data_IF_039448561226
#
_entry.id   IF_039448561226
#
_cell.length_a   1.000
_cell.length_b   1.000
_cell.length_c   1.000
_cell.angle_alpha   90.00
_cell.angle_beta   90.00
_cell.angle_gamma   90.00
#
_symmetry.space_group_name_H-M   'P 1'
#
loop_
_entity.id
_entity.type
_entity.pdbx_description
1 polymer ?
#
# COMPACT_ATOMS: atom_id res chain seq x y z
N UNK A 1 -7.48 10.60 19.04
CA UNK A 1 -7.29 10.47 17.31
C UNK A 1 -6.06 9.70 17.37
N UNK A 2 -6.38 8.57 16.47
CA UNK A 2 -5.34 7.62 16.08
C UNK A 2 -4.64 8.53 15.30
N UNK A 3 -3.27 8.23 15.40
CA UNK A 3 -2.55 8.55 14.27
C UNK A 3 -2.73 7.50 12.69
N UNK A 4 -2.72 8.21 11.98
CA UNK A 4 -3.27 7.80 10.49
C UNK A 4 -1.43 6.90 10.28
N UNK A 5 -1.77 5.85 9.91
CA UNK A 5 -0.25 4.69 9.81
C UNK A 5 0.27 4.59 8.17
N UNK A 6 0.77 5.27 7.39
CA UNK A 6 1.35 5.78 6.44
C UNK A 6 2.11 3.64 5.62
N UNK A 7 1.64 3.28 4.67
CA UNK A 7 2.44 2.00 3.84
C UNK A 7 2.83 2.12 2.78
N UNK A 8 3.30 1.55 2.44
CA UNK A 8 3.74 1.24 1.02
C UNK A 8 4.09 -0.05 0.52
N UNK A 9 3.64 -0.64 -0.51
CA UNK A 9 3.03 -1.87 -1.04
C UNK A 9 4.06 -2.03 -2.13
N UNK A 10 5.42 -3.30 -2.28
CA UNK A 10 6.27 -3.23 -3.54
C UNK A 10 5.85 -5.01 -4.02
N UNK A 11 5.46 -4.99 -5.08
CA UNK A 11 4.82 -6.26 -5.70
C UNK A 11 3.48 -6.14 -5.73
N UNK A 12 2.73 -4.72 -5.46
CA UNK A 12 1.58 -4.95 -5.66
C UNK A 12 0.93 -5.39 -6.81
N UNK A 13 0.89 -5.81 -7.98
CA UNK A 13 0.12 -6.62 -8.97
C UNK A 13 0.56 -7.94 -9.01
N UNK A 14 1.08 -8.28 -7.85
CA UNK A 14 1.67 -10.20 -7.54
C UNK A 14 0.27 -10.20 -6.56
N UNK A 15 0.34 -11.64 -6.59
CA UNK A 15 -1.20 -12.52 -6.08
C UNK A 15 -1.36 -11.92 -4.30
N UNK A 16 0.29 -12.03 -3.70
CA UNK A 16 -0.15 -11.41 -2.32
C UNK A 16 -0.29 -9.69 -2.36
N UNK A 17 0.43 -9.25 -3.16
CA UNK A 17 0.51 -7.57 -3.05
C UNK A 17 -0.94 -7.03 -3.13
N UNK A 18 -2.10 -7.46 -4.22
CA UNK A 18 -3.42 -7.31 -4.48
C UNK A 18 -4.60 -7.58 -2.71
N UNK A 19 -4.03 -8.97 -2.37
CA UNK A 19 -5.03 -9.08 -1.11
C UNK A 19 -4.08 -8.47 0.61
N UNK A 20 -2.91 -7.72 0.58
CA UNK A 20 -2.54 -6.91 0.89
C UNK A 20 -2.86 -5.40 0.79
N UNK A 21 -3.00 -5.42 -0.30
CA UNK A 21 -3.98 -3.49 -0.88
C UNK A 21 -5.02 -3.81 -0.46
N UNK A 22 -6.11 -4.91 -0.90
CA UNK A 22 -7.59 -4.93 0.03
C UNK A 22 -7.59 -4.64 1.59
N UNK A 23 -6.52 -5.57 2.25
CA UNK A 23 -6.70 -5.74 3.80
C UNK A 23 -6.36 -4.40 4.16
N UNK A 24 -5.50 -3.54 3.65
CA UNK A 24 -5.15 -2.36 3.96
C UNK A 24 -5.84 -0.73 3.71
N UNK A 25 -6.60 -1.45 2.36
CA UNK A 25 -7.87 -0.07 2.37
C UNK A 25 -9.04 -0.53 2.99
N UNK A 26 -9.23 -1.53 3.77
CA UNK A 26 -10.29 -1.55 4.79
C UNK A 26 -10.59 -1.17 5.79
N UNK A 27 -9.48 -1.00 6.37
CA UNK A 27 -8.96 -0.21 7.82
C UNK A 27 -8.71 1.34 7.66
N UNK A 28 -9.81 1.48 8.76
CA UNK A 28 -9.65 2.92 8.83
C UNK A 28 -8.59 3.75 9.32
N UNK A 29 -7.13 3.34 9.57
CA UNK A 29 -6.93 4.13 10.45
C UNK A 29 -5.27 3.26 9.93
N UNK A 30 -5.21 2.69 8.11
CA UNK A 30 -4.32 2.61 7.54
C UNK A 30 -4.66 3.33 6.06
N UNK A 31 -3.45 4.11 5.63
CA UNK A 31 -3.35 4.64 4.25
C UNK A 31 -2.14 4.19 3.43
N UNK A 32 -2.62 3.83 2.38
CA UNK A 32 -1.50 3.12 1.42
C UNK A 32 -1.18 4.33 0.39
N UNK A 33 -0.30 4.52 0.74
CA UNK A 33 0.76 5.45 0.08
C UNK A 33 1.50 5.20 -1.09
N UNK A 34 1.80 4.05 -1.09
CA UNK A 34 2.61 4.20 -2.41
C UNK A 34 2.10 2.45 -2.97
N UNK A 35 2.17 2.42 -4.39
CA UNK A 35 2.15 0.64 -4.80
C UNK A 35 3.25 0.81 -5.92
N UNK A 36 3.98 0.02 -6.06
CA UNK A 36 4.78 -0.24 -7.02
C UNK A 36 5.56 -1.62 -7.21
N UNK A 37 5.76 -2.33 -8.36
CA UNK A 37 6.03 -3.26 -8.70
C UNK A 37 8.08 -3.10 -8.78
N UNK A 38 8.51 -4.08 -9.43
CA UNK A 38 9.94 -4.43 -9.19
C UNK A 38 10.50 -3.73 -10.91
N UNK A 39 11.33 -2.68 -10.72
CA UNK A 39 11.84 -1.85 -12.12
C UNK A 39 11.06 -0.76 -12.36
N UNK A 40 10.01 -0.27 -11.42
CA UNK A 40 9.11 1.22 -11.05
C UNK A 40 9.39 1.45 -10.00
N UNK A 41 9.42 3.55 -10.11
CA UNK A 41 10.17 4.16 -8.94
C UNK A 41 8.61 4.60 -8.28
N UNK A 42 8.37 4.43 -7.39
CA UNK A 42 7.36 4.48 -6.26
C UNK A 42 7.29 5.97 -6.42
N UNK A 43 6.23 6.67 -7.47
CA UNK A 43 5.13 7.83 -6.77
C UNK A 43 4.94 8.06 -5.51
N UNK A 44 5.86 8.96 -4.78
CA UNK A 44 5.55 9.48 -3.59
C UNK A 44 5.22 10.75 -3.37
N UNK A 45 4.61 11.45 -4.34
CA UNK A 45 4.27 12.81 -4.57
C UNK A 45 2.76 13.01 -4.27
#
# INVERSE_FOLDING_TARGET
MSALFHVGISGARGRMGRTVDQVLDARADVMVSARFDWGEAPDLS
#
